data_IF_024054511183
#
_entry.id   IF_024054511183
#
_cell.length_a   1.000
_cell.length_b   1.000
_cell.length_c   1.000
_cell.angle_alpha   90.00
_cell.angle_beta   90.00
_cell.angle_gamma   90.00
#
_symmetry.space_group_name_H-M   'P 1'
#
loop_
_entity.id
_entity.type
_entity.pdbx_description
1 polymer ?
#
# COMPACT_ATOMS: atom_id res chain seq x y z
N UNK A 1 76.72 -10.44 -25.75
CA UNK A 1 76.24 -9.28 -26.56
C UNK A 1 75.21 -8.51 -25.55
N UNK A 2 76.03 -7.19 -24.91
CA UNK A 2 75.92 -6.12 -25.21
C UNK A 2 74.22 -5.13 -24.92
N UNK A 3 74.55 -4.35 -23.98
CA UNK A 3 73.87 -3.23 -23.79
C UNK A 3 71.99 -3.24 -24.14
N UNK A 4 71.36 -2.12 -23.52
CA UNK A 4 71.35 -0.77 -22.78
C UNK A 4 70.28 -0.28 -22.69
N UNK A 5 69.90 0.74 -21.15
CA UNK A 5 70.67 1.70 -20.60
C UNK A 5 69.64 1.76 -19.26
N UNK A 6 70.11 3.18 -18.33
CA UNK A 6 69.49 3.72 -17.62
C UNK A 6 69.02 4.94 -17.11
N UNK A 7 68.42 5.46 -16.44
CA UNK A 7 68.01 6.33 -15.29
C UNK A 7 67.83 7.65 -16.32
N UNK A 8 66.62 8.29 -15.82
CA UNK A 8 66.03 9.20 -15.25
C UNK A 8 65.85 10.69 -15.41
N UNK A 9 65.30 12.49 -15.49
CA UNK A 9 64.60 12.36 -14.01
C UNK A 9 63.32 12.95 -14.31
N UNK A 10 61.97 13.13 -13.26
CA UNK A 10 61.37 14.02 -13.19
C UNK A 10 61.73 15.67 -12.88
N UNK A 11 60.87 16.50 -13.32
CA UNK A 11 60.91 17.47 -12.55
C UNK A 11 59.61 17.92 -11.60
N UNK A 12 59.75 19.15 -10.78
CA UNK A 12 58.83 19.75 -9.78
C UNK A 12 58.59 20.94 -10.65
N UNK A 13 57.69 21.41 -9.72
CA UNK A 13 56.96 22.53 -9.76
C UNK A 13 55.64 22.98 -10.24
N UNK A 14 54.25 23.43 -9.94
CA UNK A 14 54.91 24.44 -8.74
C UNK A 14 53.20 24.68 -7.52
N UNK A 15 53.27 25.33 -6.25
CA UNK A 15 51.67 25.20 -5.26
C UNK A 15 51.45 26.55 -5.44
N UNK A 16 49.82 27.07 -5.52
CA UNK A 16 49.61 28.10 -5.09
C UNK A 16 49.34 29.15 -6.41
N UNK A 17 48.26 29.85 -7.13
CA UNK A 17 47.15 30.13 -6.05
C UNK A 17 46.00 30.13 -7.83
N UNK A 18 44.56 30.59 -7.17
CA UNK A 18 43.67 31.08 -6.15
C UNK A 18 42.23 30.84 -6.82
N UNK A 19 41.29 30.94 -5.51
CA UNK A 19 39.96 31.28 -5.38
C UNK A 19 38.83 31.70 -7.26
N UNK A 20 37.43 31.43 -7.52
CA UNK A 20 36.43 31.40 -6.56
C UNK A 20 34.94 30.94 -7.63
N UNK A 21 34.69 30.02 -6.60
CA UNK A 21 33.26 29.34 -7.22
C UNK A 21 32.16 30.19 -6.27
N UNK A 22 30.65 30.55 -6.66
CA UNK A 22 30.10 31.01 -5.83
C UNK A 22 28.85 30.10 -5.79
N UNK A 23 28.06 29.29 -4.86
CA UNK A 23 27.00 28.75 -4.74
C UNK A 23 25.80 29.45 -5.19
N UNK A 24 24.38 28.44 -5.93
CA UNK A 24 23.41 28.57 -6.52
C UNK A 24 22.63 29.27 -5.58
N UNK A 25 22.25 30.57 -6.40
CA UNK A 25 20.75 31.32 -5.74
C UNK A 25 19.70 30.52 -5.54
N UNK A 26 18.66 31.26 -4.47
CA UNK A 26 17.69 29.94 -4.04
C UNK A 26 16.27 31.28 -5.33
N UNK A 27 15.51 30.58 -5.77
CA UNK A 27 14.17 30.85 -6.49
C UNK A 27 13.06 31.00 -5.46
N UNK A 28 13.13 31.42 -4.43
CA UNK A 28 12.27 31.75 -3.85
C UNK A 28 11.14 33.66 -4.08
N UNK A 29 11.73 34.18 -4.61
CA UNK A 29 10.84 35.96 -5.00
C UNK A 29 9.92 35.62 -5.92
N UNK A 30 10.13 34.87 -6.86
CA UNK A 30 9.24 34.83 -7.98
C UNK A 30 7.77 34.16 -7.53
N UNK A 31 7.56 33.87 -6.68
CA UNK A 31 6.36 32.68 -6.19
C UNK A 31 5.53 33.94 -5.50
N UNK A 32 6.24 34.79 -4.53
CA UNK A 32 5.47 36.08 -3.71
C UNK A 32 4.72 36.61 -5.11
N UNK A 33 5.29 37.43 -5.55
CA UNK A 33 4.26 38.38 -6.57
C UNK A 33 2.96 37.92 -7.00
N UNK A 34 3.39 36.56 -7.56
CA UNK A 34 2.10 36.10 -7.74
C UNK A 34 0.99 35.69 -6.99
N UNK A 35 1.07 35.78 -6.23
CA UNK A 35 -0.18 35.57 -4.81
C UNK A 35 -0.55 36.99 -5.06
N UNK A 36 0.29 37.85 -4.72
CA UNK A 36 -0.71 39.24 -4.09
C UNK A 36 -1.76 39.89 -5.48
N UNK A 37 -1.26 39.36 -6.69
CA UNK A 37 -2.15 40.06 -8.32
C UNK A 37 -3.42 39.28 -7.44
N UNK A 38 -3.10 37.37 -7.40
CA UNK A 38 -4.71 37.14 -7.20
C UNK A 38 -5.99 37.69 -5.90
N UNK A 39 -4.95 37.72 -4.94
CA UNK A 39 -6.09 38.28 -3.75
C UNK A 39 -6.40 39.86 -4.26
N UNK A 40 -6.06 40.50 -5.06
CA UNK A 40 -6.31 41.79 -5.16
C UNK A 40 -8.21 41.64 -6.35
N UNK A 41 -7.94 40.69 -6.91
CA UNK A 41 -8.68 40.97 -7.80
C UNK A 41 -10.03 40.13 -7.32
N UNK A 42 -10.06 39.54 -5.64
CA UNK A 42 -11.23 38.73 -4.49
C UNK A 42 -12.01 39.99 -4.41
N UNK A 43 -11.37 40.70 -3.84
CA UNK A 43 -11.45 42.60 -3.23
C UNK A 43 -12.82 43.07 -3.52
N UNK A 44 -12.89 42.67 -4.87
CA UNK A 44 -14.25 44.29 -5.57
C UNK A 44 -15.36 43.32 -5.52
N UNK A 45 -15.85 42.80 -5.29
CA UNK A 45 -17.18 41.76 -5.63
C UNK A 45 -17.98 40.62 -4.47
N UNK A 46 -18.23 41.92 -3.31
CA UNK A 46 -19.02 42.09 -2.03
C UNK A 46 -18.91 43.07 -1.22
N UNK A 47 -20.31 44.19 -2.20
CA UNK A 47 -20.54 45.51 -1.72
C UNK A 47 -21.80 45.70 -1.63
N UNK A 48 -22.67 45.22 -0.22
CA UNK A 48 -24.23 45.76 -0.59
C UNK A 48 -25.06 44.83 0.25
N UNK A 49 -24.96 45.25 1.63
CA UNK A 49 -26.66 45.99 2.21
C UNK A 49 -26.06 46.01 3.52
N UNK A 50 -27.09 46.93 4.19
CA UNK A 50 -27.69 47.71 5.38
C UNK A 50 -28.52 47.21 6.23
N UNK A 51 -28.24 47.19 7.56
CA UNK A 51 -29.15 47.72 8.29
C UNK A 51 -29.35 47.55 9.63
N UNK A 52 -29.82 48.55 10.57
CA UNK A 52 -30.13 48.17 12.43
C UNK A 52 -29.68 47.16 12.67
N UNK A 53 -28.69 47.91 14.01
CA UNK A 53 -29.43 49.04 15.10
C UNK A 53 -29.78 48.82 16.42
N UNK A 54 -29.36 48.96 17.38
CA UNK A 54 -29.49 48.58 18.59
C UNK A 54 -29.58 47.58 19.64
N UNK A 55 -28.47 47.24 20.26
CA UNK A 55 -28.87 48.36 21.73
C UNK A 55 -27.37 48.05 22.47
N UNK A 56 -27.17 49.15 23.10
CA UNK A 56 -26.23 49.86 24.41
C UNK A 56 -27.31 49.49 25.44
N UNK A 57 -26.05 49.15 27.01
CA UNK A 57 -26.57 49.88 28.26
C UNK A 57 -25.68 49.24 29.18
N UNK A 58 -25.26 49.95 29.66
CA UNK A 58 -24.60 49.78 31.26
C UNK A 58 -23.79 48.72 31.96
N UNK A 59 -22.08 48.89 32.01
CA UNK A 59 -21.66 48.15 33.33
C UNK A 59 -20.65 48.85 32.89
N UNK A 60 -20.29 49.53 34.31
CA UNK A 60 -19.54 50.46 34.66
C UNK A 60 -17.81 49.64 35.21
N UNK A 61 -16.94 50.73 34.67
CA UNK A 61 -15.47 50.89 35.07
C UNK A 61 -14.66 51.60 36.38
N UNK A 62 -14.22 51.11 37.45
CA UNK A 62 -13.57 52.17 38.24
C UNK A 62 -12.16 52.32 37.87
N UNK A 63 -11.68 53.42 38.31
CA UNK A 63 -10.15 54.37 37.29
C UNK A 63 -9.10 54.07 37.89
N UNK A 64 -7.62 54.29 37.90
CA UNK A 64 -6.45 54.35 38.47
C UNK A 64 -5.75 52.82 38.44
N UNK A 65 -4.90 52.91 38.08
CA UNK A 65 -3.17 54.22 38.20
C UNK A 65 -2.31 54.14 36.75
N UNK A 66 -2.34 54.85 36.51
CA UNK A 66 -0.86 55.69 35.83
C UNK A 66 -0.27 54.99 34.82
N UNK A 67 0.96 55.61 34.26
CA UNK A 67 1.63 55.85 33.15
C UNK A 67 1.88 54.39 32.26
N UNK A 68 2.08 55.17 30.90
CA UNK A 68 2.79 54.12 29.75
C UNK A 68 2.00 54.55 28.35
N UNK A 69 2.45 55.28 27.59
CA UNK A 69 2.25 55.87 25.70
C UNK A 69 2.66 53.82 25.10
N UNK A 70 2.10 53.28 24.14
CA UNK A 70 2.96 52.57 23.48
C UNK A 70 2.43 53.03 22.00
N UNK A 71 3.32 52.40 21.02
CA UNK A 71 3.64 52.91 19.79
C UNK A 71 2.30 52.27 18.91
N UNK A 72 1.91 52.87 17.75
CA UNK A 72 0.80 52.64 16.43
C UNK A 72 0.62 51.44 15.38
N UNK A 73 0.94 50.32 16.43
CA UNK A 73 0.72 48.96 16.34
C UNK A 73 -0.57 48.15 16.42
N UNK A 74 -1.09 48.19 17.28
CA UNK A 74 -1.97 47.24 18.27
C UNK A 74 -3.03 47.44 17.46
N UNK A 75 -3.63 48.15 17.35
CA UNK A 75 -5.37 48.58 16.94
C UNK A 75 -5.59 47.49 15.58
N UNK A 76 -4.22 47.10 14.71
CA UNK A 76 -4.44 46.12 13.70
C UNK A 76 -4.68 44.33 14.32
N UNK A 77 -3.67 44.03 15.35
CA UNK A 77 -3.69 43.04 15.94
C UNK A 77 -4.58 42.94 16.69
N UNK A 78 -5.31 43.75 17.71
CA UNK A 78 -6.51 43.71 18.11
C UNK A 78 -7.70 43.37 17.90
N UNK A 79 -7.66 43.96 16.10
CA UNK A 79 -9.00 44.08 14.95
C UNK A 79 -8.97 42.67 14.72
N UNK A 80 -7.63 42.07 14.59
CA UNK A 80 -7.51 40.68 14.07
C UNK A 80 -8.34 39.53 14.89
N UNK A 81 -7.43 39.76 16.17
CA UNK A 81 -8.00 38.72 17.42
C UNK A 81 -9.49 38.51 17.65
N UNK A 82 -10.36 40.35 17.40
CA UNK A 82 -11.50 40.13 17.38
C UNK A 82 -12.38 39.41 16.47
N UNK A 83 -11.95 39.73 14.83
CA UNK A 83 -12.78 39.18 13.71
C UNK A 83 -12.46 37.51 14.27
N UNK A 84 -11.18 36.89 14.54
CA UNK A 84 -11.02 35.66 14.87
C UNK A 84 -12.05 34.99 15.70
N UNK A 85 -11.93 35.78 16.68
CA UNK A 85 -13.08 35.16 17.12
C UNK A 85 -14.74 35.63 17.08
N UNK A 86 -15.04 36.95 16.84
CA UNK A 86 -16.41 36.68 16.13
C UNK A 86 -16.84 35.70 14.85
N UNK A 87 -15.64 35.71 14.13
CA UNK A 87 -16.13 34.43 12.75
C UNK A 87 -16.05 33.05 13.37
N UNK A 88 -15.46 32.84 14.81
CA UNK A 88 -15.28 31.79 15.40
C UNK A 88 -17.14 31.24 15.66
N UNK A 89 -17.75 31.87 16.27
CA UNK A 89 -19.34 31.95 16.53
C UNK A 89 -20.27 31.91 16.15
N UNK A 90 -20.82 31.94 14.87
CA UNK A 90 -21.42 31.94 13.64
C UNK A 90 -21.23 30.66 12.80
N UNK A 91 -20.65 29.30 13.59
CA UNK A 91 -20.37 28.14 13.06
C UNK A 91 -20.90 27.24 13.21
N UNK A 92 -21.37 27.41 14.28
CA UNK A 92 -21.49 26.42 15.77
C UNK A 92 -22.92 25.76 16.40
N UNK A 93 -23.81 26.12 15.37
CA UNK A 93 -25.03 26.06 16.04
C UNK A 93 -26.23 25.02 15.42
N UNK A 94 -25.85 24.61 14.24
CA UNK A 94 -26.60 23.77 13.05
C UNK A 94 -25.91 22.47 12.59
N UNK A 95 -24.64 22.03 13.34
CA UNK A 95 -23.82 20.47 13.23
C UNK A 95 -24.27 20.11 14.29
N UNK A 96 -25.21 20.55 15.56
CA UNK A 96 -25.29 20.17 17.10
C UNK A 96 -26.47 19.68 16.96
N UNK A 97 -27.63 19.36 15.66
CA UNK A 97 -28.62 18.33 15.63
C UNK A 97 -28.53 17.01 14.93
N UNK A 98 -27.50 16.69 14.37
CA UNK A 98 -27.24 15.62 13.45
C UNK A 98 -26.06 14.72 13.99
N UNK A 99 -25.21 15.17 15.63
CA UNK A 99 -24.26 13.83 15.38
C UNK A 99 -24.29 14.37 16.88
N UNK A 100 -24.73 13.45 17.74
CA UNK A 100 -25.73 13.06 19.23
C UNK A 100 -25.99 11.99 19.85
N UNK A 101 -25.10 10.72 19.29
CA UNK A 101 -24.97 9.78 20.30
C UNK A 101 -24.15 9.23 19.54
N UNK A 102 -22.72 9.58 19.98
CA UNK A 102 -21.90 8.82 20.45
C UNK A 102 -21.77 7.53 21.31
N UNK A 103 -22.10 6.66 20.99
CA UNK A 103 -21.60 5.44 21.69
C UNK A 103 -20.56 5.21 21.08
N UNK A 104 -19.74 4.18 21.90
CA UNK A 104 -18.66 3.28 21.82
C UNK A 104 -19.17 2.33 21.97
N UNK A 105 -18.55 1.06 21.20
CA UNK A 105 -18.49 -0.40 21.75
C UNK A 105 -18.48 -1.17 20.50
N UNK A 106 -17.31 -1.88 20.53
CA UNK A 106 -17.49 -3.31 20.13
C UNK A 106 -16.64 -3.58 18.54
N UNK A 107 -15.65 -4.05 17.75
CA UNK A 107 -15.41 -4.52 16.64
C UNK A 107 -16.40 -5.89 16.66
N UNK A 108 -16.87 -6.54 17.17
CA UNK A 108 -18.08 -7.77 17.26
C UNK A 108 -18.57 -7.29 16.08
N UNK A 109 -19.40 -6.07 16.16
CA UNK A 109 -20.76 -5.91 15.13
C UNK A 109 -19.83 -6.16 13.86
N UNK A 110 -18.58 -6.17 13.37
CA UNK A 110 -17.95 -6.40 12.06
C UNK A 110 -17.25 -7.66 11.97
N UNK A 111 -17.23 -8.90 12.84
CA UNK A 111 -16.31 -9.54 13.00
C UNK A 111 -16.98 -10.67 12.46
N UNK A 112 -17.08 -11.25 11.33
CA UNK A 112 -17.73 -12.56 11.16
C UNK A 112 -17.18 -13.95 11.72
N UNK A 113 -17.75 -14.51 12.80
CA UNK A 113 -17.46 -15.98 13.44
C UNK A 113 -17.80 -16.77 12.40
N UNK A 114 -17.43 -17.19 11.43
CA UNK A 114 -17.83 -18.51 10.42
C UNK A 114 -18.12 -18.01 9.11
N UNK A 115 -18.18 -16.37 8.67
CA UNK A 115 -19.43 -15.93 7.39
C UNK A 115 -18.26 -16.03 6.19
N UNK A 116 -19.43 -16.29 5.30
CA UNK A 116 -18.75 -16.29 3.87
C UNK A 116 -17.69 -15.44 3.25
N UNK A 117 -16.86 -15.89 2.68
CA UNK A 117 -15.83 -15.37 2.07
C UNK A 117 -16.40 -13.36 1.42
N UNK A 118 -17.21 -13.43 0.58
CA UNK A 118 -18.31 -12.74 -0.27
C UNK A 118 -18.91 -11.63 0.81
N UNK A 119 -19.49 -11.88 1.78
CA UNK A 119 -19.91 -11.36 2.99
C UNK A 119 -19.42 -10.48 3.83
N UNK A 120 -17.85 -11.61 3.96
CA UNK A 120 -16.76 -10.94 4.64
C UNK A 120 -16.20 -9.77 4.28
N UNK A 121 -15.63 -9.89 2.79
CA UNK A 121 -15.60 -8.85 1.51
C UNK A 121 -15.91 -7.25 1.60
N UNK A 122 -17.65 -7.71 1.68
CA UNK A 122 -17.92 -6.74 1.46
C UNK A 122 -18.65 -5.77 3.22
N UNK A 123 -18.41 -6.44 4.24
CA UNK A 123 -18.18 -6.21 5.36
C UNK A 123 -17.01 -5.39 6.04
N UNK A 124 -15.99 -5.90 5.58
CA UNK A 124 -14.90 -5.56 5.79
C UNK A 124 -14.56 -3.75 5.01
N UNK A 125 -15.01 -3.88 3.61
CA UNK A 125 -14.72 -2.63 2.79
C UNK A 125 -16.18 -1.68 3.41
N UNK A 126 -17.20 -2.21 3.57
CA UNK A 126 -18.05 -0.69 4.09
C UNK A 126 -17.29 -0.63 5.54
N UNK A 127 -16.35 -1.27 6.42
CA UNK A 127 -15.85 -0.84 7.36
C UNK A 127 -14.89 0.23 7.23
N UNK A 128 -13.88 -0.46 6.03
CA UNK A 128 -12.87 0.78 5.56
C UNK A 128 -13.57 1.96 4.89
N UNK A 129 -14.87 2.05 4.03
CA UNK A 129 -15.28 2.89 3.85
C UNK A 129 -15.36 3.76 5.17
N UNK A 130 -16.17 3.63 5.93
CA UNK A 130 -16.27 4.23 7.54
C UNK A 130 -15.14 4.95 7.61
N UNK A 131 -13.75 4.40 7.76
CA UNK A 131 -12.83 4.91 7.91
C UNK A 131 -12.20 6.28 7.12
N UNK A 132 -12.02 6.03 5.82
CA UNK A 132 -11.36 6.61 5.09
C UNK A 132 -12.10 7.46 3.92
N UNK A 133 -13.54 7.27 3.86
CA UNK A 133 -14.65 7.57 3.27
C UNK A 133 -14.17 7.05 0.95
N UNK A 134 -13.35 6.22 1.22
CA UNK A 134 -12.68 5.85 0.14
C UNK A 134 -13.50 4.76 -0.48
N UNK A 135 -14.15 4.40 -1.41
CA UNK A 135 -14.95 3.41 -1.88
C UNK A 135 -13.65 1.91 -2.64
N UNK A 136 -13.94 1.07 -2.33
CA UNK A 136 -13.16 -0.42 -2.85
C UNK A 136 -12.33 0.09 -4.02
N UNK A 137 -10.68 -0.11 -4.39
CA UNK A 137 -10.22 -0.17 -6.08
C UNK A 137 -10.60 -1.09 -7.04
N UNK A 138 -10.60 -1.04 -8.10
CA UNK A 138 -11.64 -1.79 -9.18
C UNK A 138 -13.23 -1.57 -9.15
N UNK A 139 -13.79 -1.24 -7.64
CA UNK A 139 -15.15 -1.23 -7.76
C UNK A 139 -15.77 -0.60 -9.45
N UNK A 140 -15.00 0.51 -9.72
CA UNK A 140 -15.54 1.50 -10.99
C UNK A 140 -15.42 0.81 -12.27
N UNK A 141 -14.72 -0.52 -12.38
CA UNK A 141 -14.94 -1.26 -13.86
C UNK A 141 -16.04 -1.99 -13.53
N UNK A 142 -17.13 -2.46 -12.15
CA UNK A 142 -18.36 -3.09 -12.06
C UNK A 142 -19.18 -2.64 -12.95
N UNK A 143 -19.28 -1.30 -11.86
CA UNK A 143 -20.45 -0.21 -12.11
C UNK A 143 -20.41 0.70 -12.78
N UNK A 144 -21.60 1.64 -13.42
CA UNK A 144 -21.67 2.60 -14.14
C UNK A 144 -20.87 4.29 -13.99
N UNK A 145 -21.96 4.21 -12.45
CA UNK A 145 -22.14 5.47 -11.53
C UNK A 145 -20.17 6.34 -11.49
N UNK A 146 -19.98 7.35 -11.38
CA UNK A 146 -18.41 7.98 -10.88
C UNK A 146 -18.92 7.29 -9.18
N UNK A 147 -17.37 7.39 -9.02
CA UNK A 147 -16.69 7.60 -7.51
C UNK A 147 -17.40 8.38 -6.50
N UNK A 148 -18.17 9.02 -6.74
CA UNK A 148 -18.41 10.25 -5.95
C UNK A 148 -20.31 9.47 -5.81
N UNK A 149 -20.86 9.34 -6.52
CA UNK A 149 -22.20 8.37 -6.21
C UNK A 149 -21.96 7.00 -5.83
N UNK A 150 -20.84 6.44 -5.62
CA UNK A 150 -20.22 5.25 -5.11
C UNK A 150 -20.41 5.42 -3.74
N UNK A 151 -19.17 6.51 -3.40
CA UNK A 151 -19.63 7.02 -2.33
C UNK A 151 -20.68 7.26 -1.25
N UNK A 152 -21.97 7.33 -2.19
CA UNK A 152 -23.02 7.67 -1.87
C UNK A 152 -23.61 6.53 -1.23
N UNK A 153 -23.71 5.29 -1.82
CA UNK A 153 -24.15 4.17 -1.87
C UNK A 153 -23.45 3.55 -0.75
N UNK A 154 -22.10 3.79 -0.44
CA UNK A 154 -21.53 2.85 0.99
C UNK A 154 -22.22 3.16 1.84
N UNK A 155 -22.25 4.85 2.14
CA UNK A 155 -22.89 5.83 3.34
C UNK A 155 -24.51 4.89 3.55
N UNK A 156 -25.11 4.67 2.54
CA UNK A 156 -26.54 4.03 2.84
C UNK A 156 -26.42 2.61 3.00
N UNK A 157 -25.41 1.71 2.52
CA UNK A 157 -24.93 0.04 2.77
C UNK A 157 -24.47 0.58 4.46
N UNK A 158 -23.74 1.40 5.16
CA UNK A 158 -22.94 1.29 6.23
C UNK A 158 -24.25 1.60 6.94
N UNK A 159 -25.21 2.29 6.76
CA UNK A 159 -26.74 2.28 7.76
C UNK A 159 -27.34 1.24 7.94
N UNK A 160 -27.58 0.92 6.63
CA UNK A 160 -28.03 -0.87 6.21
C UNK A 160 -27.71 -1.88 7.73
N UNK A 161 -26.39 -1.88 7.22
CA UNK A 161 -25.50 -3.18 7.58
C UNK A 161 -25.56 -2.85 8.97
N UNK A 162 -25.68 -1.65 9.97
CA UNK A 162 -25.59 -1.48 11.33
C UNK A 162 -27.10 -1.70 11.68
N UNK A 163 -28.10 -1.41 10.91
CA UNK A 163 -29.33 -1.78 11.40
C UNK A 163 -30.00 -3.86 11.12
N UNK A 164 -29.03 -3.94 10.79
CA UNK A 164 -29.39 -5.78 10.75
C UNK A 164 -28.97 -6.32 11.60
N UNK A 165 -29.74 -6.75 12.43
CA UNK A 165 -29.72 -7.48 13.47
C UNK A 165 -30.15 -9.18 13.67
N UNK A 166 -29.66 -10.17 13.33
CA UNK A 166 -28.19 -10.40 13.31
C UNK A 166 -27.44 -9.90 11.73
N UNK A 167 -26.43 -9.25 11.96
CA UNK A 167 -25.41 -8.96 10.52
C UNK A 167 -26.07 -10.27 9.44
N UNK A 168 -25.58 -10.25 8.38
CA UNK A 168 -25.59 -10.91 7.13
C UNK A 168 -24.88 -11.71 8.03
N UNK A 169 -25.03 -12.94 7.26
CA UNK A 169 -23.89 -14.12 7.80
C UNK A 169 -23.54 -15.25 6.03
N UNK A 170 -25.09 -14.90 5.49
CA UNK A 170 -24.68 -15.72 4.28
C UNK A 170 -25.12 -14.90 2.71
N UNK A 171 -24.46 -15.21 1.58
CA UNK A 171 -24.04 -14.47 0.50
C UNK A 171 -25.72 -13.89 -0.13
N UNK A 172 -26.46 -14.64 0.46
CA UNK A 172 -27.88 -14.69 0.04
C UNK A 172 -28.84 -13.61 0.94
N UNK A 173 -28.17 -13.24 2.09
CA UNK A 173 -28.87 -12.13 3.29
C UNK A 173 -27.47 -10.59 2.65
N UNK A 174 -26.20 -11.35 2.06
CA UNK A 174 -25.77 -9.82 1.82
C UNK A 174 -26.84 -9.03 0.79
N UNK A 175 -26.65 -9.87 -0.05
CA UNK A 175 -27.46 -9.81 -1.56
C UNK A 175 -28.72 -8.89 -1.23
N UNK A 176 -29.82 -9.90 -0.56
CA UNK A 176 -30.82 -9.13 -0.52
C UNK A 176 -30.55 -7.82 0.67
N UNK A 177 -29.52 -7.32 1.56
CA UNK A 177 -29.38 -6.49 1.49
C UNK A 177 -28.93 -5.14 1.19
N UNK A 178 -27.89 -5.22 0.26
CA UNK A 178 -27.32 -4.82 -0.77
C UNK A 178 -28.62 -4.37 -2.31
N UNK A 179 -29.58 -5.24 -2.69
CA UNK A 179 -30.61 -4.79 -3.47
C UNK A 179 -31.70 -3.95 -2.80
N UNK A 180 -31.96 -4.15 -1.23
CA UNK A 180 -32.69 -3.41 -0.78
C UNK A 180 -32.64 -1.93 -0.35
N UNK A 181 -31.00 -1.61 0.20
CA UNK A 181 -30.35 -0.42 0.22
C UNK A 181 -30.79 0.52 -1.04
N UNK A 182 -30.14 -0.53 -2.03
CA UNK A 182 -30.01 0.25 -3.24
C UNK A 182 -30.94 0.34 -4.21
N UNK A 183 -32.29 0.01 -3.66
CA UNK A 183 -33.52 -0.62 -4.86
C UNK A 183 -33.85 0.92 -5.99
N UNK A 184 -33.72 2.06 -5.38
CA UNK A 184 -33.53 3.53 -6.17
C UNK A 184 -32.25 3.86 -6.87
N UNK A 185 -31.67 3.65 -7.16
CA UNK A 185 -30.23 3.12 -8.22
C UNK A 185 -30.08 2.72 -9.40
N UNK A 186 -29.41 2.82 -10.31
CA UNK A 186 -29.38 2.16 -11.64
C UNK A 186 -29.19 0.13 -11.53
N UNK A 187 -30.09 -0.50 -12.31
CA UNK A 187 -29.57 -1.61 -12.12
C UNK A 187 -28.32 -2.33 -12.20
N UNK A 188 -27.81 -1.74 -12.83
CA UNK A 188 -26.35 -2.20 -14.06
C UNK A 188 -25.59 -1.75 -12.82
N UNK A 189 -25.81 -0.96 -12.33
CA UNK A 189 -24.88 -0.51 -10.66
C UNK A 189 -25.37 -1.36 -9.42
N UNK A 190 -26.54 -1.94 -9.44
CA UNK A 190 -26.65 -2.77 -8.02
C UNK A 190 -26.02 -4.05 -8.81
N UNK A 191 -26.60 -4.33 -9.50
CA UNK A 191 -26.13 -6.00 -10.31
C UNK A 191 -24.42 -5.75 -10.65
N UNK A 192 -23.59 -4.85 -10.93
CA UNK A 192 -22.43 -4.81 -10.57
C UNK A 192 -21.39 -4.68 -9.29
N UNK A 193 -22.39 -4.24 -8.44
CA UNK A 193 -21.61 -4.01 -6.90
C UNK A 193 -21.71 -5.62 -6.29
N UNK A 194 -23.34 -6.46 -6.89
CA UNK A 194 -23.41 -7.80 -6.44
C UNK A 194 -21.88 -8.79 -6.75
N UNK A 195 -22.00 -8.65 -8.36
CA UNK A 195 -21.06 -9.01 -9.07
C UNK A 195 -19.28 -8.94 -8.63
N UNK A 196 -19.12 -7.75 -8.25
CA UNK A 196 -17.51 -7.40 -7.65
C UNK A 196 -17.31 -7.99 -6.32
N UNK A 197 -18.56 -8.62 -5.25
CA UNK A 197 -18.18 -9.15 -4.03
C UNK A 197 -18.84 -10.40 -4.61
N UNK A 198 -19.26 -11.95 -5.60
CA UNK A 198 -20.25 -12.33 -6.01
C UNK A 198 -21.04 -13.02 -4.98
N UNK A 199 -21.94 -11.65 -4.61
CA UNK A 199 -23.19 -12.09 -4.09
C UNK A 199 -24.55 -12.45 -5.21
N UNK A 200 -25.50 -13.87 -4.61
CA UNK A 200 -25.79 -13.82 -5.20
C UNK A 200 -27.52 -13.24 -5.31
N UNK A 201 -28.11 -12.68 -6.66
CA UNK A 201 -29.72 -12.35 -6.91
C UNK A 201 -30.65 -12.71 -6.05
N UNK A 202 -31.07 -12.16 -5.43
CA UNK A 202 -32.18 -12.40 -3.95
C UNK A 202 -33.43 -13.39 -5.13
N UNK A 203 -33.78 -13.41 -6.29
CA UNK A 203 -34.66 -13.75 -7.13
C UNK A 203 -34.15 -15.32 -8.24
N UNK A 204 -32.41 -15.95 -7.75
CA UNK A 204 -32.42 -17.03 -8.51
C UNK A 204 -32.37 -18.44 -7.53
N UNK A 205 -32.65 -18.46 -6.29
CA UNK A 205 -32.90 -19.30 -5.51
C UNK A 205 -34.57 -19.68 -5.46
N UNK A 206 -35.13 -20.63 -6.68
CA UNK A 206 -36.27 -20.74 -7.07
C UNK A 206 -36.40 -21.72 -7.86
N UNK A 207 -35.89 -22.75 -8.82
CA UNK A 207 -36.18 -23.62 -9.28
C UNK A 207 -35.02 -24.70 -10.14
N UNK A 208 -34.82 -26.07 -9.66
CA UNK A 208 -34.14 -26.65 -10.67
C UNK A 208 -34.88 -28.31 -10.16
N UNK A 209 -35.01 -29.48 -10.78
CA UNK A 209 -34.06 -29.94 -11.86
C UNK A 209 -34.98 -30.44 -13.42
N UNK A 210 -34.70 -31.32 -14.50
CA UNK A 210 -33.15 -31.31 -14.40
C UNK A 210 -33.19 -31.35 -16.31
N UNK A 211 -32.73 -32.32 -17.31
CA UNK A 211 -31.77 -31.45 -18.77
C UNK A 211 -32.23 -31.67 -19.71
N UNK A 212 -31.93 -30.98 -20.75
CA UNK A 212 -32.47 -31.55 -22.29
C UNK A 212 -31.67 -30.41 -23.30
N UNK A 213 -30.34 -30.78 -24.25
CA UNK A 213 -29.98 -30.73 -25.30
C UNK A 213 -29.78 -29.14 -26.20
N UNK A 214 -28.83 -28.64 -25.83
CA UNK A 214 -27.87 -28.48 -27.16
C UNK A 214 -27.73 -26.51 -27.51
N UNK A 215 -26.75 -26.39 -28.35
CA UNK A 215 -26.09 -25.35 -29.25
C UNK A 215 -25.11 -24.15 -28.52
N UNK A 216 -24.16 -24.19 -28.81
CA UNK A 216 -23.16 -23.02 -29.04
C UNK A 216 -22.59 -22.19 -28.35
N UNK A 217 -21.16 -22.28 -28.05
CA UNK A 217 -20.65 -21.14 -27.57
C UNK A 217 -20.02 -19.83 -28.35
N UNK A 218 -19.95 -18.66 -28.00
CA UNK A 218 -18.41 -18.17 -28.05
C UNK A 218 -17.86 -17.96 -26.59
N UNK A 219 -16.65 -17.71 -26.46
CA UNK A 219 -15.89 -17.66 -25.02
C UNK A 219 -15.64 -16.49 -24.25
N UNK A 220 -15.76 -16.43 -23.15
CA UNK A 220 -14.92 -15.65 -21.94
C UNK A 220 -15.13 -16.14 -20.64
N UNK A 221 -13.97 -16.16 -20.01
CA UNK A 221 -13.27 -15.99 -18.43
C UNK A 221 -14.05 -16.86 -17.69
N UNK A 222 -13.60 -17.98 -17.11
CA UNK A 222 -14.33 -18.17 -15.49
C UNK A 222 -13.21 -17.77 -14.50
N UNK A 223 -13.74 -16.61 -14.30
CA UNK A 223 -13.38 -16.51 -12.54
C UNK A 223 -13.86 -17.63 -11.75
N UNK A 224 -13.47 -18.61 -11.67
CA UNK A 224 -13.49 -19.75 -10.64
C UNK A 224 -13.41 -19.04 -8.69
N UNK A 225 -14.02 -19.44 -8.25
CA UNK A 225 -14.02 -18.70 -6.74
C UNK A 225 -12.44 -19.18 -6.13
N UNK A 226 -11.82 -18.65 -5.61
CA UNK A 226 -10.33 -18.35 -5.31
C UNK A 226 -9.93 -19.64 -4.27
N UNK A 227 -10.64 -21.18 -4.65
CA UNK A 227 -9.53 -22.16 -4.42
C UNK A 227 -7.83 -22.13 -3.52
N UNK A 228 -7.89 -22.17 -2.78
CA UNK A 228 -6.32 -22.06 -2.28
C UNK A 228 -5.58 -22.67 -3.09
N UNK A 229 -4.69 -22.40 -3.67
CA UNK A 229 -3.93 -23.81 -4.37
C UNK A 229 -3.54 -24.74 -3.73
N UNK A 230 -3.68 -25.52 -4.43
CA UNK A 230 -3.40 -27.21 -4.35
C UNK A 230 -1.89 -27.55 -3.86
N UNK A 231 -1.82 -27.97 -2.78
CA UNK A 231 -0.54 -28.22 -1.97
C UNK A 231 0.07 -26.97 -0.95
N UNK A 232 -0.68 -25.87 -1.11
CA UNK A 232 -0.75 -24.71 -0.16
C UNK A 232 -0.53 -24.97 1.22
N UNK A 233 0.71 -25.11 1.94
CA UNK A 233 0.74 -25.53 3.64
C UNK A 233 -0.02 -24.08 4.42
N UNK A 234 0.52 -23.28 4.17
CA UNK A 234 0.11 -22.00 4.71
C UNK A 234 0.31 -20.85 3.90
N UNK A 235 -0.55 -19.59 4.43
CA UNK A 235 -0.64 -18.26 3.58
C UNK A 235 0.01 -17.22 4.61
N UNK A 236 0.65 -15.99 3.93
CA UNK A 236 1.41 -15.31 4.39
C UNK A 236 1.00 -13.96 4.43
N UNK A 237 0.91 -13.13 5.08
CA UNK A 237 0.26 -11.49 4.65
C UNK A 237 1.52 -10.38 4.91
N UNK A 238 2.47 -10.09 4.33
CA UNK A 238 3.46 -9.29 4.52
C UNK A 238 3.19 -7.59 4.74
N UNK A 239 3.93 -7.38 5.87
CA UNK A 239 3.93 -6.12 5.67
C UNK A 239 4.76 -5.26 4.08
N UNK A 240 4.64 -3.98 4.01
CA UNK A 240 5.31 -4.16 3.03
C UNK A 240 6.74 -3.69 2.30
N UNK A 241 7.09 -4.17 1.55
CA UNK A 241 8.22 -4.72 1.01
C UNK A 241 9.58 -4.12 0.74
N UNK A 242 10.48 -3.82 1.60
CA UNK A 242 11.53 -3.07 1.86
C UNK A 242 12.31 -3.16 0.47
N UNK A 243 13.32 -2.15 -0.06
CA UNK A 243 13.89 -2.17 -1.25
C UNK A 243 14.93 -2.97 -1.15
N UNK A 244 15.54 -3.31 -0.03
CA UNK A 244 16.59 -3.79 -0.09
C UNK A 244 16.78 -5.24 0.78
N UNK A 245 15.20 -5.85 0.52
CA UNK A 245 14.54 -7.31 0.72
C UNK A 245 14.73 -8.18 -0.52
N UNK A 246 15.07 -7.69 -1.72
CA UNK A 246 14.81 -8.25 -3.00
C UNK A 246 16.55 -8.90 -2.50
N UNK A 247 16.79 -10.02 -3.00
CA UNK A 247 18.36 -10.52 -2.82
C UNK A 247 18.92 -10.78 -4.59
N UNK A 248 17.94 -11.21 -5.23
CA UNK A 248 18.12 -11.75 -6.71
C UNK A 248 16.95 -11.95 -7.70
N UNK A 249 16.78 -11.99 -8.46
CA UNK A 249 15.29 -12.18 -9.58
C UNK A 249 14.43 -12.97 -9.32
N UNK A 250 14.41 -14.00 -7.94
CA UNK A 250 13.84 -15.12 -7.31
C UNK A 250 13.94 -15.13 -5.89
N UNK A 251 14.33 -14.73 -5.24
CA UNK A 251 14.58 -14.24 -3.43
C UNK A 251 14.16 -13.49 -3.38
N UNK A 252 13.01 -13.08 -2.27
CA UNK A 252 12.58 -12.30 -1.47
C UNK A 252 12.51 -12.39 -0.02
N UNK A 253 13.22 -11.28 0.84
CA UNK A 253 12.68 -11.33 2.24
C UNK A 253 11.82 -10.89 2.32
N UNK A 254 10.86 -11.05 3.26
CA UNK A 254 9.34 -10.46 3.68
C UNK A 254 9.50 -10.55 5.34
N UNK A 255 8.44 -9.48 5.67
CA UNK A 255 7.90 -9.66 7.01
C UNK A 255 6.31 -9.76 7.22
N UNK A 256 6.57 -10.43 8.08
CA UNK A 256 5.06 -10.50 8.75
C UNK A 256 4.91 -10.23 9.90
N UNK A 257 4.03 -9.31 10.16
CA UNK A 257 3.54 -8.31 11.15
C UNK A 257 2.50 -9.81 12.56
N UNK A 258 3.08 -9.95 13.64
CA UNK A 258 2.94 -11.10 14.31
C UNK A 258 2.61 -11.03 15.93
N UNK A 259 1.83 -11.15 16.40
CA UNK A 259 1.35 -10.94 18.08
C UNK A 259 1.98 -12.48 18.60
N UNK A 260 2.53 -13.47 17.81
CA UNK A 260 2.87 -15.08 18.54
C UNK A 260 4.70 -14.72 18.69
N UNK A 261 4.79 -14.01 18.57
CA UNK A 261 6.69 -13.95 19.11
C UNK A 261 6.65 -14.02 20.59
N UNK A 262 8.06 -14.78 20.97
CA UNK A 262 8.28 -15.16 22.56
C UNK A 262 8.26 -14.45 23.40
N UNK A 263 7.94 -14.31 24.57
CA UNK A 263 8.19 -13.49 25.13
C UNK A 263 9.30 -12.45 25.71
N UNK A 264 9.93 -12.96 25.50
CA UNK A 264 11.85 -12.98 25.61
C UNK A 264 12.13 -11.94 24.21
N UNK A 265 11.33 -12.24 23.17
CA UNK A 265 11.76 -11.29 21.94
C UNK A 265 10.54 -10.16 21.87
N UNK A 266 9.31 -10.45 22.63
CA UNK A 266 8.45 -9.18 23.31
C UNK A 266 8.97 -8.01 23.96
N UNK A 267 9.80 -8.18 24.96
CA UNK A 267 11.02 -7.98 25.93
C UNK A 267 11.42 -7.11 25.19
N UNK A 268 12.65 -7.79 24.49
CA UNK A 268 13.88 -7.23 23.95
C UNK A 268 13.43 -5.72 22.91
N UNK A 269 12.33 -6.38 22.57
CA UNK A 269 11.89 -5.50 21.07
C UNK A 269 11.41 -4.04 22.17
N UNK A 270 10.98 -3.96 23.12
CA UNK A 270 10.41 -3.10 23.90
C UNK A 270 11.21 -2.74 24.70
N UNK A 271 12.64 -3.14 25.24
CA UNK A 271 13.99 -2.64 25.73
C UNK A 271 14.62 -1.74 24.36
N UNK A 272 15.02 -2.46 23.42
CA UNK A 272 15.34 -1.67 22.28
C UNK A 272 15.17 -0.66 21.65
N UNK A 273 13.49 -0.55 22.03
CA UNK A 273 12.78 1.14 21.86
C UNK A 273 13.38 1.70 22.91
N UNK A 274 12.99 1.38 23.85
CA UNK A 274 13.38 1.99 24.84
C UNK A 274 14.94 2.64 24.90
N UNK A 275 15.38 1.74 24.92
CA UNK A 275 17.30 1.68 24.95
C UNK A 275 17.52 3.21 23.30
N UNK A 276 17.00 3.12 22.05
CA UNK A 276 16.88 4.02 21.35
C UNK A 276 15.87 5.76 21.57
N UNK A 277 15.28 5.65 22.70
CA UNK A 277 14.77 6.93 22.87
C UNK A 277 15.49 7.42 23.89
N UNK A 278 16.20 6.70 24.89
CA UNK A 278 17.52 6.99 25.56
C UNK A 278 18.84 7.06 24.82
N UNK A 279 19.17 7.14 23.54
CA UNK A 279 20.16 7.31 22.88
C UNK A 279 21.01 6.45 23.39
N UNK A 280 20.82 5.26 23.56
CA UNK A 280 21.88 4.14 24.30
C UNK A 280 21.56 2.94 23.60
N UNK A 281 22.41 3.27 21.78
CA UNK A 281 22.95 2.97 20.72
C UNK A 281 23.36 1.08 20.69
N UNK A 282 24.19 1.19 21.95
CA UNK A 282 25.49 -0.08 22.06
C UNK A 282 24.45 -1.02 22.48
N UNK A 283 23.02 -0.64 23.60
CA UNK A 283 22.63 -1.43 23.94
C UNK A 283 21.06 -1.83 23.08
N UNK A 284 20.40 -0.82 22.31
CA UNK A 284 19.80 -1.21 21.30
C UNK A 284 20.27 -2.32 20.15
N UNK A 285 21.67 -1.80 19.61
CA UNK A 285 21.95 -2.70 19.17
C UNK A 285 22.26 -4.18 19.12
N UNK A 286 23.00 -4.58 20.43
CA UNK A 286 22.89 -5.69 20.87
C UNK A 286 21.59 -6.69 20.81
N UNK A 287 20.18 -5.86 21.72
CA UNK A 287 19.30 -6.07 21.44
C UNK A 287 18.90 -6.25 20.20
N UNK A 288 18.62 -6.07 18.97
CA UNK A 288 18.79 -5.85 18.03
C UNK A 288 19.00 -7.34 17.04
N UNK A 289 20.11 -7.64 17.33
CA UNK A 289 21.11 -8.69 17.07
C UNK A 289 20.26 -9.83 18.05
N UNK A 290 19.79 -9.75 18.99
CA UNK A 290 19.19 -10.51 19.60
C UNK A 290 17.79 -11.02 18.91
N UNK A 291 16.94 -9.96 18.60
CA UNK A 291 15.77 -10.42 17.91
C UNK A 291 16.26 -10.89 16.07
N UNK A 292 17.21 -10.36 15.52
CA UNK A 292 17.41 -10.63 13.94
C UNK A 292 18.01 -12.12 14.27
N UNK A 293 18.69 -12.97 15.86
CA UNK A 293 19.03 -14.25 15.42
C UNK A 293 17.68 -15.15 15.55
N UNK A 294 17.34 -14.62 16.86
CA UNK A 294 15.70 -15.18 16.77
C UNK A 294 14.58 -15.08 15.64
N UNK A 295 15.13 -14.64 14.35
CA UNK A 295 14.58 -14.58 12.98
C UNK A 295 13.13 -13.23 13.27
N UNK A 296 13.76 -12.44 14.15
CA UNK A 296 12.53 -11.57 14.13
C UNK A 296 13.33 -9.98 13.63
N UNK A 297 12.15 -8.73 13.55
CA UNK A 297 12.91 -7.80 13.01
C UNK A 297 11.52 -6.42 13.49
N UNK A 298 12.66 -5.58 14.13
CA UNK A 298 11.50 -4.06 14.25
C UNK A 298 11.83 -3.40 12.42
N UNK A 299 10.62 -3.12 12.09
CA UNK A 299 9.64 -2.75 10.71
C UNK A 299 8.59 -1.59 10.95
N UNK A 300 8.77 -1.01 9.94
CA UNK A 300 8.04 0.31 9.93
C UNK A 300 6.49 -0.43 9.06
N UNK A 301 5.66 -0.93 10.09
CA UNK A 301 4.50 -0.62 9.07
C UNK A 301 3.33 0.36 8.32
N UNK A 302 2.99 -0.21 7.60
CA UNK A 302 2.32 0.61 6.51
C UNK A 302 1.82 2.46 6.67
N UNK A 303 1.95 2.35 7.84
CA UNK A 303 1.82 3.96 8.90
C UNK A 303 2.96 4.81 9.12
N UNK A 304 3.64 4.03 9.02
CA UNK A 304 5.08 4.04 9.30
C UNK A 304 5.39 3.90 11.35
N UNK A 305 4.75 3.27 11.32
CA UNK A 305 5.15 2.71 13.24
C UNK A 305 6.15 1.22 13.38
N UNK A 306 7.09 1.46 13.99
CA UNK A 306 7.79 0.30 13.70
C UNK A 306 7.28 -1.02 14.36
N UNK A 307 7.10 -1.96 14.38
CA UNK A 307 6.63 -3.15 14.84
C UNK A 307 6.91 -4.18 14.91
N UNK A 308 6.89 -4.81 15.91
CA UNK A 308 7.64 -6.76 16.08
C UNK A 308 7.05 -7.53 14.66
N UNK A 309 8.05 -7.93 13.65
CA UNK A 309 7.73 -8.43 12.68
C UNK A 309 8.87 -9.60 12.58
N UNK A 310 8.11 -10.99 11.73
CA UNK A 310 8.95 -12.09 11.76
C UNK A 310 9.22 -12.16 10.68
N UNK A 311 10.75 -12.58 10.23
CA UNK A 311 11.47 -12.31 8.57
C UNK A 311 10.99 -14.04 8.19
N UNK A 312 10.56 -13.95 6.94
CA UNK A 312 10.66 -15.31 6.46
C UNK A 312 11.72 -14.62 5.06
N UNK A 313 12.24 -15.98 4.77
CA UNK A 313 12.97 -15.98 3.11
C UNK A 313 12.27 -16.57 2.19
N UNK A 314 11.96 -16.22 0.86
CA UNK A 314 10.93 -16.37 0.19
C UNK A 314 11.60 -16.94 -0.89
N UNK A 315 11.67 -18.25 -1.81
CA UNK A 315 11.96 -18.45 -3.02
C UNK A 315 10.99 -18.13 -4.08
N UNK A 316 11.13 -17.87 -4.57
CA UNK A 316 9.57 -17.47 -5.35
C UNK A 316 9.55 -19.44 -6.55
N UNK A 317 8.19 -19.97 -6.53
CA UNK A 317 8.20 -20.96 -6.55
C UNK A 317 7.95 -21.36 -8.14
N UNK A 318 8.94 -22.33 -8.85
CA UNK A 318 8.64 -22.64 -10.23
C UNK A 318 9.73 -21.56 -11.34
N UNK A 319 9.78 -20.72 -10.90
CA UNK A 319 10.58 -19.93 -11.75
C UNK A 319 12.00 -20.15 -11.24
N UNK A 320 13.80 -19.69 -11.87
CA UNK A 320 14.80 -19.67 -11.44
C UNK A 320 14.92 -18.69 -12.36
N UNK A 321 15.58 -17.38 -11.93
CA UNK A 321 16.36 -16.22 -12.66
C UNK A 321 17.97 -16.42 -12.86
N UNK A 322 17.95 -15.62 -13.41
CA UNK A 322 19.38 -15.15 -13.57
C UNK A 322 19.96 -14.91 -12.59
N UNK A 323 21.63 -15.46 -12.02
CA UNK A 323 22.57 -15.55 -11.02
C UNK A 323 23.15 -13.33 -11.11
N UNK A 324 22.93 -13.37 -10.07
CA UNK A 324 23.52 -11.16 -10.11
C UNK A 324 24.44 -11.05 -10.81
N UNK A 325 25.31 -12.33 -11.35
CA UNK A 325 26.52 -12.12 -11.84
C UNK A 325 26.58 -13.02 -13.04
N UNK A 326 24.93 -12.95 -13.69
CA UNK A 326 25.50 -13.47 -14.97
C UNK A 326 24.56 -12.54 -15.55
N UNK A 327 24.55 -12.42 -17.23
CA UNK A 327 23.99 -11.42 -18.23
C UNK A 327 22.44 -11.60 -17.40
N UNK A 328 21.61 -10.41 -17.76
CA UNK A 328 20.12 -10.67 -17.25
C UNK A 328 19.75 -10.86 -15.58
N UNK A 329 20.99 -10.76 -14.89
CA UNK A 329 20.72 -11.19 -13.18
C UNK A 329 20.60 -9.74 -12.71
N UNK A 330 21.47 -8.41 -12.68
CA UNK A 330 20.67 -7.09 -11.97
C UNK A 330 19.32 -6.71 -12.56
N UNK A 331 18.75 -7.24 -14.45
CA UNK A 331 17.93 -6.58 -14.72
C UNK A 331 16.64 -7.84 -13.84
N UNK A 332 16.67 -9.18 -13.76
CA UNK A 332 15.94 -9.91 -13.64
C UNK A 332 15.76 -9.56 -11.51
N UNK A 333 16.63 -8.95 -10.96
CA UNK A 333 16.59 -8.27 -9.39
C UNK A 333 15.80 -7.36 -9.65
N UNK A 334 15.88 -6.49 -11.00
CA UNK A 334 15.00 -4.81 -10.70
C UNK A 334 13.79 -5.29 -11.07
N UNK A 335 13.88 -6.07 -11.92
CA UNK A 335 12.14 -6.52 -12.43
C UNK A 335 11.31 -7.26 -11.41
N UNK A 336 12.10 -7.91 -10.18
CA UNK A 336 11.32 -8.46 -9.32
C UNK A 336 10.98 -7.24 -8.42
N UNK A 337 12.22 -6.09 -8.00
CA UNK A 337 11.60 -5.13 -7.28
C UNK A 337 10.47 -4.29 -7.58
N UNK A 338 10.15 -4.00 -8.67
CA UNK A 338 9.41 -3.09 -9.10
C UNK A 338 8.14 -3.63 -8.85
N UNK A 339 8.10 -5.12 -9.05
CA UNK A 339 6.93 -5.74 -8.84
C UNK A 339 6.65 -5.60 -7.22
N UNK A 340 7.54 -5.72 -6.54
CA UNK A 340 7.09 -6.04 -5.03
C UNK A 340 7.44 -4.87 -3.76
N UNK A 341 8.31 -3.80 -3.99
CA UNK A 341 8.28 -2.81 -3.61
C UNK A 341 7.58 -1.64 -3.16
N UNK A 342 7.80 -1.79 -1.86
CA UNK A 342 6.50 -0.46 -1.08
C UNK A 342 5.36 -1.63 -1.00
N UNK A 343 5.00 -2.65 -1.63
CA UNK A 343 3.72 -3.28 -1.59
C UNK A 343 3.32 -4.24 -0.35
N UNK A 344 2.54 -4.65 0.12
CA UNK A 344 1.55 -6.26 0.82
C UNK A 344 1.71 -7.20 -0.34
N UNK A 345 2.48 -8.40 0.54
CA UNK A 345 2.02 -9.95 -0.57
C UNK A 345 1.49 -10.61 0.13
N UNK A 346 0.88 -11.15 -0.71
CA UNK A 346 -0.10 -12.66 -0.29
C UNK A 346 1.04 -13.48 -0.64
N UNK A 347 1.53 -14.72 0.03
CA UNK A 347 2.50 -15.82 -0.31
C UNK A 347 2.06 -16.99 0.41
N UNK A 348 1.68 -17.67 -0.72
CA UNK A 348 1.11 -19.16 -0.80
C UNK A 348 2.47 -19.90 -0.91
N UNK A 349 2.77 -20.27 0.86
CA UNK A 349 3.42 -21.20 0.71
C UNK A 349 3.58 -22.53 0.74
N UNK A 350 3.93 -23.70 -0.06
CA UNK A 350 4.39 -24.70 -0.47
C UNK A 350 5.17 -25.09 0.20
N UNK A 351 6.53 -25.52 0.80
CA UNK A 351 7.39 -26.10 1.45
C UNK A 351 8.02 -25.25 1.75
N UNK A 352 9.55 -25.94 3.16
CA UNK A 352 10.94 -25.20 2.82
C UNK A 352 11.95 -25.77 2.20
N UNK A 353 12.72 -25.08 1.80
CA UNK A 353 14.06 -25.99 1.26
C UNK A 353 14.87 -25.89 1.74
N UNK A 354 15.95 -26.95 1.66
CA UNK A 354 17.45 -27.21 2.32
C UNK A 354 18.04 -26.06 3.15
N UNK A 355 17.90 -24.34 2.49
CA UNK A 355 18.77 -23.64 2.86
C UNK A 355 17.79 -22.75 3.54
N UNK A 356 16.57 -23.16 4.13
CA UNK A 356 15.75 -22.80 5.15
C UNK A 356 14.66 -22.04 4.63
N UNK A 357 14.69 -21.44 2.94
CA UNK A 357 13.93 -20.79 2.39
C UNK A 357 12.21 -21.26 1.91
N UNK A 358 11.71 -20.51 2.70
CA UNK A 358 10.07 -21.03 2.29
C UNK A 358 9.60 -20.94 0.75
N UNK A 359 9.53 -21.73 -0.18
CA UNK A 359 9.00 -22.03 -1.54
C UNK A 359 7.60 -21.73 -1.61
N UNK A 360 7.35 -20.69 -2.70
CA UNK A 360 6.11 -20.09 -2.20
C UNK A 360 5.75 -19.37 -3.96
N UNK A 361 4.18 -19.47 -4.13
CA UNK A 361 3.80 -18.46 -4.78
C UNK A 361 3.83 -16.85 -4.53
N UNK A 362 3.79 -15.80 -5.21
CA UNK A 362 3.81 -14.19 -4.84
C UNK A 362 2.33 -13.64 -5.47
N UNK A 363 1.96 -12.71 -4.47
CA UNK A 363 0.60 -12.50 -5.17
C UNK A 363 0.90 -10.77 -4.77
N UNK A 364 0.51 -9.89 -5.86
CA UNK A 364 0.59 -8.28 -5.40
C UNK A 364 -1.26 -8.06 -6.00
N UNK A 365 -1.74 -7.23 -4.68
CA UNK A 365 -2.71 -7.03 -5.58
C UNK A 365 -3.68 -8.06 -6.18
N UNK A 366 -3.51 -9.21 -6.25
CA UNK A 366 -4.24 -10.20 -7.30
C UNK A 366 -3.03 -10.49 -8.65
N UNK A 367 -2.39 -9.65 -8.89
CA UNK A 367 -1.33 -10.19 -9.72
C UNK A 367 -0.52 -11.14 -9.15
N UNK A 368 -0.36 -12.37 -10.49
CA UNK A 368 0.81 -13.17 -9.76
C UNK A 368 2.12 -12.93 -10.32
N UNK A 369 3.17 -12.75 -9.38
CA UNK A 369 4.55 -12.68 -9.69
C UNK A 369 5.30 -12.98 -11.05
N UNK A 370 5.52 -14.43 -10.62
CA UNK A 370 6.05 -15.55 -11.38
C UNK A 370 5.74 -15.07 -12.97
N UNK A 371 4.17 -14.89 -13.05
CA UNK A 371 3.67 -14.74 -14.60
C UNK A 371 4.60 -13.58 -15.24
N UNK A 372 4.71 -12.14 -13.82
CA UNK A 372 5.26 -11.37 -15.09
C UNK A 372 7.13 -11.56 -15.09
N UNK A 373 7.25 -11.96 -14.14
CA UNK A 373 8.82 -12.58 -14.40
C UNK A 373 9.12 -13.56 -15.57
N UNK A 374 7.93 -14.26 -16.01
CA UNK A 374 8.06 -14.86 -17.39
C UNK A 374 7.86 -14.47 -18.24
N UNK A 375 6.73 -13.70 -18.31
CA UNK A 375 6.32 -13.20 -19.43
C UNK A 375 7.27 -11.79 -19.75
N UNK A 376 8.07 -11.12 -19.40
CA UNK A 376 9.08 -10.28 -19.41
C UNK A 376 10.29 -10.65 -19.96
N UNK A 377 10.47 -12.03 -20.04
CA UNK A 377 11.82 -12.80 -19.90
C UNK A 377 13.28 -12.36 -19.01
N UNK A 378 12.05 -12.37 -17.43
CA UNK A 378 13.79 -11.96 -16.55
C UNK A 378 13.92 -13.42 -15.77
N UNK A 379 12.76 -14.59 -16.08
CA UNK A 379 13.22 -16.56 -15.50
C UNK A 379 13.03 -16.93 -16.38
N UNK A 380 13.82 -18.06 -16.10
CA UNK A 380 13.68 -19.33 -16.59
C UNK A 380 12.29 -20.19 -15.62
N UNK A 381 11.64 -20.95 -16.30
CA UNK A 381 10.63 -21.72 -15.88
C UNK A 381 11.81 -23.25 -15.33
N UNK A 382 11.45 -23.57 -14.32
CA UNK A 382 12.71 -24.21 -13.49
C UNK A 382 11.85 -25.77 -13.44
N UNK A 383 11.53 -26.18 -15.02
CA UNK A 383 11.00 -27.70 -15.11
C UNK A 383 11.46 -28.57 -14.12
N UNK A 384 12.18 -28.52 -13.61
CA UNK A 384 12.90 -29.74 -12.89
C UNK A 384 11.85 -30.09 -11.32
N UNK A 385 11.64 -28.88 -10.96
CA UNK A 385 10.53 -28.06 -9.79
C UNK A 385 9.08 -28.52 -10.13
N UNK A 386 9.02 -28.25 -11.21
CA UNK A 386 7.36 -27.29 -11.26
C UNK A 386 6.55 -27.47 -12.50
N UNK A 387 5.79 -28.32 -13.15
CA UNK A 387 5.32 -29.04 -14.22
C UNK A 387 4.00 -28.14 -14.80
N UNK A 388 4.14 -26.95 -14.14
CA UNK A 388 2.48 -25.92 -14.18
C UNK A 388 2.42 -25.76 -16.02
N UNK A 389 1.77 -25.97 -17.06
CA UNK A 389 2.14 -25.61 -18.27
C UNK A 389 1.87 -24.10 -18.54
N UNK A 390 1.36 -23.39 -17.59
CA UNK A 390 0.89 -21.83 -17.70
C UNK A 390 2.13 -21.24 -17.59
N UNK A 391 3.24 -21.28 -16.46
CA UNK A 391 4.23 -20.99 -16.68
C UNK A 391 5.24 -21.44 -17.87
N UNK A 392 5.81 -23.01 -18.28
CA UNK A 392 6.08 -23.42 -19.77
C UNK A 392 5.31 -22.44 -20.72
N UNK A 393 3.97 -21.68 -20.74
CA UNK A 393 3.76 -21.28 -21.73
C UNK A 393 3.87 -19.52 -21.49
N UNK A 394 4.17 -19.42 -20.48
CA UNK A 394 4.63 -17.54 -20.99
C UNK A 394 5.99 -17.85 -20.89
N UNK A 395 6.76 -18.24 -20.22
CA UNK A 395 8.33 -18.73 -20.76
C UNK A 395 8.42 -18.64 -22.74
N UNK A 396 7.23 -19.66 -23.29
CA UNK A 396 7.84 -20.20 -24.70
C UNK A 396 7.58 -18.67 -25.21
N UNK A 397 6.31 -18.01 -24.74
CA UNK A 397 5.50 -16.32 -25.22
C UNK A 397 6.30 -14.88 -25.16
N UNK A 398 7.79 -15.16 -24.14
CA UNK A 398 8.42 -14.55 -24.29
C UNK A 398 9.83 -14.84 -24.80
N UNK A 399 10.06 -16.10 -25.49
CA UNK A 399 11.10 -16.64 -26.30
C UNK A 399 10.71 -16.05 -27.27
N UNK A 400 9.29 -16.41 -28.45
CA UNK A 400 9.20 -15.99 -29.60
C UNK A 400 9.38 -14.53 -29.56
N UNK A 401 8.80 -13.61 -28.72
CA UNK A 401 9.01 -12.42 -28.65
C UNK A 401 10.78 -11.40 -28.18
N UNK A 402 11.48 -12.77 -27.97
CA UNK A 402 12.67 -12.25 -27.58
C UNK A 402 12.74 -10.94 -26.44
N UNK A 403 11.96 -10.83 -25.35
CA UNK A 403 12.04 -9.95 -23.82
C UNK A 403 12.89 -10.60 -23.40
N UNK A 404 13.15 -9.54 -22.69
CA UNK A 404 14.40 -9.93 -21.53
C UNK A 404 15.43 -10.47 -22.02
N UNK A 405 15.73 -11.68 -21.41
CA UNK A 405 17.01 -12.53 -21.34
C UNK A 405 16.61 -13.01 -23.33
N UNK A 406 15.54 -13.23 -23.86
CA UNK A 406 15.35 -13.79 -24.76
C UNK A 406 16.01 -13.03 -25.82
N UNK A 407 16.57 -11.59 -25.72
CA UNK A 407 17.01 -11.22 -26.75
C UNK A 407 18.61 -11.29 -27.55
N UNK A 408 19.02 -11.99 -26.21
CA UNK A 408 20.42 -12.86 -26.29
C UNK A 408 20.02 -14.08 -27.44
N UNK A 409 20.85 -14.56 -28.21
CA UNK A 409 21.14 -15.74 -29.46
C UNK A 409 21.33 -17.12 -28.61
N UNK A 410 21.71 -17.16 -27.59
CA UNK A 410 22.48 -18.16 -26.60
C UNK A 410 21.77 -17.75 -25.27
N UNK A 411 21.26 -17.42 -24.26
CA UNK A 411 20.73 -17.45 -22.90
C UNK A 411 21.03 -18.24 -22.45
N UNK A 412 22.14 -18.40 -21.13
CA UNK A 412 22.82 -19.52 -20.06
C UNK A 412 21.17 -19.66 -19.40
N UNK A 413 21.43 -20.82 -18.79
CA UNK A 413 20.20 -21.76 -17.76
C UNK A 413 21.28 -21.23 -16.28
N UNK A 414 19.91 -20.26 -15.19
CA UNK A 414 21.19 -20.54 -14.22
C UNK A 414 21.54 -21.88 -13.28
N UNK A 415 20.59 -22.77 -13.67
CA UNK A 415 21.45 -24.02 -13.29
C UNK A 415 22.49 -24.39 -13.58
N UNK A 416 22.72 -24.49 -14.94
CA UNK A 416 23.74 -25.12 -15.95
C UNK A 416 24.90 -24.00 -15.52
N UNK A 417 24.94 -22.73 -15.32
CA UNK A 417 25.62 -21.46 -14.96
C UNK A 417 26.63 -22.29 -13.41
N UNK A 418 25.49 -22.61 -12.57
CA UNK A 418 26.03 -22.70 -11.27
C UNK A 418 26.58 -24.25 -11.18
N UNK A 419 26.38 -25.36 -12.29
CA UNK A 419 27.10 -26.91 -12.36
C UNK A 419 28.18 -26.13 -12.97
N UNK A 420 28.62 -25.23 -14.21
CA UNK A 420 29.54 -24.99 -14.59
C UNK A 420 30.88 -24.63 -13.74
N UNK A 421 30.41 -23.22 -12.71
CA UNK A 421 31.04 -22.62 -11.74
C UNK A 421 31.39 -23.55 -10.72
N UNK A 422 30.75 -24.75 -10.03
CA UNK A 422 30.84 -26.06 -9.25
C UNK A 422 32.56 -26.86 -10.23
N UNK A 423 31.96 -26.86 -11.06
CA UNK A 423 33.24 -27.85 -11.95
C UNK A 423 34.88 -26.95 -12.04
N UNK A 424 34.68 -26.24 -11.86
CA UNK A 424 35.49 -24.73 -12.67
C UNK A 424 36.06 -24.22 -13.79
N UNK A 425 34.63 -24.29 -14.46
CA UNK A 425 34.47 -24.54 -16.08
C UNK A 425 33.79 -23.18 -16.25
N UNK A 426 34.03 -22.12 -15.91
CA UNK A 426 33.02 -20.75 -15.58
C UNK A 426 33.79 -19.58 -15.24
#
# INVERSE_FOLDING_TARGET
MRSSAAANPAPHLHLAELNSFPPPRSCLPFLVRRAETALRRRAHCHSSRRSTQNQLHSLEIPERISHGNPPPTSRRVILLLLLVVVLGAMGNSIYKFLCGVCSDLSDAAFQPHGGDASVAALGRDILEFQRTKQVPEGLSRHVVSSAAAQANWYKKLQVAWKKARPAPTTPEEAGRLVVLTLKNHQKADVDGLLAFYGLPHPNEAGSAPPPAAGHHAPPAQHSAPAHKPQGVKFELHTLPVDAKAVADGDTVTVYVDTNDAPSEIKKAAAERTKARAARNYPTADALQKTIAAAGYRMVPNAKGVEVLAKKYRIRLSGIDAPESAMPYGKEATEALLKLVEGKCLTVHVYNTDRYGRSVGDLHVGGVFVQEQMLKKGFAWHYTAYDKRPELAKWQSQAQAARKGLWAASKPQEPWEYRKAKRNGNA
#
